data_IF_185057079977
#
_entry.id   IF_185057079977
#
_cell.length_a   1.000
_cell.length_b   1.000
_cell.length_c   1.000
_cell.angle_alpha   90.00
_cell.angle_beta   90.00
_cell.angle_gamma   90.00
#
_symmetry.space_group_name_H-M   'P 1'
#
loop_
_entity.id
_entity.type
_entity.pdbx_description
1 polymer ?
#
# COMPACT_ATOMS: atom_id res chain seq x y z
N UNK A 1 13.04 -6.22 0.08
CA UNK A 1 11.85 -5.67 -0.64
C UNK A 1 11.65 -5.00 -2.05
N UNK A 2 10.60 -5.05 -2.76
CA UNK A 2 10.73 -4.48 -3.90
C UNK A 2 9.45 -4.41 -4.84
N UNK A 3 8.81 -3.57 -5.39
CA UNK A 3 7.23 -3.50 -5.98
C UNK A 3 7.80 -4.24 -7.23
N UNK A 4 6.70 -4.39 -7.68
CA UNK A 4 6.43 -5.45 -9.42
C UNK A 4 4.51 -4.70 -9.93
N UNK A 5 4.82 -3.64 -10.29
CA UNK A 5 3.48 -2.97 -10.86
C UNK A 5 2.91 -3.69 -12.19
N UNK A 6 1.49 -3.73 -12.10
CA UNK A 6 0.45 -3.83 -13.35
C UNK A 6 -0.21 -3.33 -13.23
N UNK A 7 -0.12 -2.11 -14.46
CA UNK A 7 -1.35 -1.17 -14.67
C UNK A 7 -2.50 -1.79 -15.65
N UNK A 8 -3.58 -1.80 -14.91
CA UNK A 8 -4.56 -2.97 -15.29
C UNK A 8 -5.99 -1.55 -16.16
N UNK A 9 -6.32 -1.69 -17.35
CA UNK A 9 -7.56 -0.34 -17.82
C UNK A 9 -8.77 -0.83 -17.44
N UNK A 10 -8.79 -1.90 -17.13
CA UNK A 10 -10.08 -2.78 -16.44
C UNK A 10 -10.66 -2.28 -15.49
N UNK A 11 -9.63 -2.20 -14.67
CA UNK A 11 -9.52 -1.40 -12.77
C UNK A 11 -10.25 0.11 -13.09
N UNK A 12 -11.01 0.17 -11.69
CA UNK A 12 -11.11 1.40 -11.48
C UNK A 12 -10.54 2.87 -11.65
N UNK A 13 -10.44 3.55 -12.04
CA UNK A 13 -9.48 4.52 -11.58
C UNK A 13 -9.17 4.50 -10.07
N UNK A 14 -7.60 4.70 -9.26
CA UNK A 14 -7.10 5.17 -8.29
C UNK A 14 -7.42 3.76 -7.77
N UNK A 15 -7.78 2.79 -7.94
CA UNK A 15 -7.99 1.55 -7.51
C UNK A 15 -6.39 0.48 -7.23
N UNK A 16 -6.29 -0.22 -6.11
CA UNK A 16 -5.29 -1.36 -5.98
C UNK A 16 -5.21 -2.04 -5.00
N UNK A 17 -4.13 -3.19 -5.85
CA UNK A 17 -4.52 -4.09 -4.74
C UNK A 17 -2.89 -4.50 -4.35
N UNK A 18 -2.30 -4.86 -3.35
CA UNK A 18 -0.79 -5.41 -3.20
C UNK A 18 -1.17 -6.81 -2.98
N UNK A 19 -0.59 -7.38 -3.52
CA UNK A 19 -0.12 -9.08 -3.49
C UNK A 19 1.06 -9.38 -2.94
N UNK A 20 1.48 -9.98 -1.64
CA UNK A 20 2.75 -10.80 -1.20
C UNK A 20 2.31 -12.27 -1.06
N UNK A 21 3.44 -12.72 -1.51
CA UNK A 21 3.84 -14.59 -1.57
C UNK A 21 4.47 -14.52 -0.11
N UNK A 22 4.60 -15.92 0.62
CA UNK A 22 5.61 -16.11 1.56
C UNK A 22 7.02 -16.37 1.19
N UNK A 23 7.94 -15.88 1.95
CA UNK A 23 9.01 -15.87 1.35
C UNK A 23 9.67 -15.67 -0.38
N UNK A 24 8.82 -14.56 -0.93
CA UNK A 24 9.02 -13.72 -1.85
C UNK A 24 9.42 -12.23 -1.58
N UNK A 25 10.38 -11.86 -2.19
CA UNK A 25 11.07 -10.32 -1.80
C UNK A 25 10.29 -9.77 -2.83
N UNK A 26 9.47 -10.10 -3.80
CA UNK A 26 8.25 -9.12 -4.63
C UNK A 26 6.93 -8.92 -4.40
N UNK A 27 7.07 -7.66 -3.90
CA UNK A 27 5.22 -7.35 -3.99
C UNK A 27 4.49 -7.16 -5.20
N UNK A 28 3.79 -7.54 -5.51
CA UNK A 28 3.14 -7.39 -6.97
C UNK A 28 1.91 -6.75 -6.84
N UNK A 29 1.48 -5.44 -7.45
CA UNK A 29 0.41 -4.68 -6.92
C UNK A 29 0.04 -4.28 -8.79
N UNK A 30 -1.41 -4.64 -8.10
CA UNK A 30 -2.53 -4.57 -9.60
C UNK A 30 -3.00 -3.28 -9.42
N UNK A 31 -2.71 -2.26 -10.06
CA UNK A 31 -3.80 -0.83 -9.99
C UNK A 31 -4.07 -0.47 -11.48
N UNK A 32 -5.50 0.46 -11.18
CA UNK A 32 -5.86 1.20 -12.04
C UNK A 32 -5.09 2.46 -12.45
N UNK A 33 -5.92 3.13 -13.23
CA UNK A 33 -5.18 4.85 -13.52
C UNK A 33 -5.35 5.56 -12.55
N UNK A 34 -4.05 6.42 -12.92
CA UNK A 34 -4.22 7.82 -11.67
C UNK A 34 -3.09 7.21 -10.32
N UNK A 35 -3.23 5.88 -9.94
CA UNK A 35 -2.42 5.26 -8.80
C UNK A 35 -0.51 6.09 -9.19
N UNK A 36 -0.20 6.59 -8.53
CA UNK A 36 1.15 6.73 -8.22
C UNK A 36 2.14 5.98 -8.05
N UNK A 37 3.27 5.92 -8.82
CA UNK A 37 3.59 4.21 -8.66
C UNK A 37 5.58 4.80 -8.62
N UNK A 38 6.25 4.30 -8.24
CA UNK A 38 7.95 4.05 -8.48
C UNK A 38 8.16 3.41 -7.55
N UNK A 39 9.43 2.75 -7.59
CA UNK A 39 10.58 1.80 -7.12
C UNK A 39 10.18 2.03 -5.37
N UNK A 40 9.94 2.97 -4.74
CA UNK A 40 9.72 3.04 -3.37
C UNK A 40 8.39 3.46 -3.19
N UNK A 41 7.47 3.84 -3.01
CA UNK A 41 6.03 3.77 -3.53
C UNK A 41 4.80 3.42 -4.32
N UNK A 42 3.84 3.25 -3.97
CA UNK A 42 2.45 3.72 -4.40
C UNK A 42 1.73 4.27 -3.48
N UNK A 43 0.44 5.14 -4.57
CA UNK A 43 -0.60 5.82 -3.53
C UNK A 43 -1.57 6.34 -4.58
N UNK A 44 -2.72 6.21 -4.31
CA UNK A 44 -4.18 7.29 -4.84
C UNK A 44 -3.72 8.30 -3.37
N UNK A 45 -3.85 9.48 -4.00
CA UNK A 45 -4.14 10.63 -2.99
C UNK A 45 -2.81 11.84 -2.85
N UNK A 46 -3.14 12.58 -1.69
CA UNK A 46 -2.09 13.54 -1.87
C UNK A 46 -1.88 13.55 -0.19
N UNK A 47 -0.68 14.38 0.22
CA UNK A 47 -0.02 14.45 1.54
C UNK A 47 0.46 15.99 1.24
N UNK A 48 1.01 16.57 2.63
CA UNK A 48 1.38 17.62 2.60
C UNK A 48 3.17 17.37 2.65
N UNK A 49 3.67 17.40 1.88
CA UNK A 49 4.87 17.05 1.42
C UNK A 49 5.56 17.13 0.23
N UNK A 50 7.18 17.19 -0.31
CA UNK A 50 7.17 16.78 -1.82
C UNK A 50 7.22 15.87 -2.02
N UNK A 51 6.27 15.89 -3.35
CA UNK A 51 6.11 14.72 -4.11
C UNK A 51 7.35 13.68 -4.51
N UNK A 52 8.33 13.97 -4.87
CA UNK A 52 9.39 13.12 -5.04
C UNK A 52 10.20 12.34 -4.66
N UNK A 53 9.83 13.15 -2.54
CA UNK A 53 10.51 12.24 -1.47
C UNK A 53 9.76 10.89 -1.59
N UNK A 54 8.64 10.91 -1.63
CA UNK A 54 7.67 9.66 -1.18
C UNK A 54 7.19 9.70 -0.09
N UNK A 55 7.54 10.46 0.87
CA UNK A 55 7.67 9.92 2.50
C UNK A 55 6.44 10.51 2.74
N UNK A 56 5.19 10.09 2.21
CA UNK A 56 4.02 10.49 2.84
C UNK A 56 3.71 9.65 4.33
N UNK A 57 4.04 8.41 4.22
CA UNK A 57 4.43 8.02 5.75
C UNK A 57 5.12 8.66 6.87
N UNK A 58 5.61 9.87 6.18
CA UNK A 58 6.11 10.35 7.09
C UNK A 58 5.34 11.88 7.42
N UNK A 59 4.03 12.16 6.49
CA UNK A 59 3.66 12.94 6.42
C UNK A 59 2.54 13.16 7.73
N UNK A 60 1.92 14.08 7.98
CA UNK A 60 0.93 14.44 9.55
C UNK A 60 -0.25 14.31 8.69
N UNK A 61 -0.56 14.47 7.48
CA UNK A 61 -1.78 14.24 6.56
C UNK A 61 -1.75 13.70 5.83
N UNK A 62 -2.35 12.75 5.42
CA UNK A 62 -2.69 11.64 4.23
C UNK A 62 -3.78 11.71 3.83
N UNK A 63 -4.36 12.12 2.45
CA UNK A 63 -5.68 11.73 2.08
C UNK A 63 -5.29 10.85 1.06
N UNK A 64 -5.53 9.68 1.37
CA UNK A 64 -5.87 8.61 0.44
C UNK A 64 -4.90 7.32 0.94
N UNK A 65 -4.80 6.46 0.05
CA UNK A 65 -4.31 4.99 0.43
C UNK A 65 -3.02 4.52 -0.38
N UNK A 66 -2.13 3.85 0.32
CA UNK A 66 -1.34 3.39 -0.22
C UNK A 66 0.12 2.97 0.12
N UNK A 67 1.05 2.01 -0.35
CA UNK A 67 1.86 1.49 0.66
C UNK A 67 3.42 2.22 0.49
N UNK A 68 4.74 2.21 1.48
CA UNK A 68 5.84 2.52 1.00
C UNK A 68 6.77 1.22 1.54
N UNK A 69 7.82 0.85 0.90
CA UNK A 69 9.41 0.02 1.17
C UNK A 69 9.66 1.10 1.83
N UNK A 70 10.07 1.24 3.65
CA UNK A 70 11.14 1.58 4.17
C UNK A 70 12.00 0.72 5.17
N UNK A 71 13.32 0.76 4.39
CA UNK A 71 14.32 -0.23 4.70
C UNK A 71 13.42 -1.56 4.16
N UNK A 72 13.52 -2.61 5.31
CA UNK A 72 12.95 -4.08 5.67
C UNK A 72 11.69 -4.07 6.07
N UNK A 73 10.74 -2.46 6.04
CA UNK A 73 9.36 -2.51 5.91
C UNK A 73 8.67 -2.28 4.89
N UNK A 74 7.68 -2.84 5.05
CA UNK A 74 6.41 -2.42 4.37
C UNK A 74 5.09 -1.78 5.22
N UNK A 75 5.40 -0.21 4.72
CA UNK A 75 4.15 0.50 5.81
C UNK A 75 3.19 0.55 4.42
N UNK A 76 1.50 0.23 5.17
CA UNK A 76 0.61 0.39 4.17
C UNK A 76 -0.26 1.23 5.02
N UNK A 77 -0.44 2.79 3.81
CA UNK A 77 -1.29 3.91 4.31
C UNK A 77 -2.79 3.64 4.11
N UNK A 78 -3.42 3.71 5.52
CA UNK A 78 -5.06 3.96 5.10
C UNK A 78 -5.56 5.23 4.90
N UNK A 79 -6.36 5.03 3.97
CA UNK A 79 -7.67 6.59 4.38
C UNK A 79 -7.57 7.42 5.73
N UNK A 80 -7.37 8.12 5.80
CA UNK A 80 -7.42 8.91 7.18
C UNK A 80 -8.91 9.44 7.72
N UNK A 81 -9.65 8.81 7.25
CA UNK A 81 -11.42 9.30 7.17
C UNK A 81 -11.66 7.79 7.11
N UNK A 82 -13.46 8.57 7.89
CA UNK A 82 -14.21 6.84 8.08
C UNK A 82 -14.78 6.59 6.98
N UNK A 83 -14.86 7.16 5.27
CA UNK A 83 -15.97 6.28 4.10
C UNK A 83 -15.04 5.18 3.71
N UNK A 84 -13.64 5.00 3.76
CA UNK A 84 -13.19 4.17 3.35
C UNK A 84 -12.37 3.52 4.21
N UNK A 85 -11.54 1.85 3.70
CA UNK A 85 -10.95 1.26 4.46
C UNK A 85 -10.30 0.57 3.19
N UNK A 86 -9.21 -0.27 3.85
CA UNK A 86 -8.42 -1.06 3.32
C UNK A 86 -8.59 -2.74 3.70
N UNK A 87 -9.23 -3.13 2.73
CA UNK A 87 -9.24 -4.68 3.13
C UNK A 87 -8.18 -5.50 2.62
N UNK A 88 -7.85 -6.87 3.86
CA UNK A 88 -6.52 -7.70 3.50
C UNK A 88 -7.26 -9.01 3.99
N UNK A 89 -6.51 -10.03 2.74
CA UNK A 89 -7.20 -11.42 2.91
C UNK A 89 -6.78 -12.30 3.08
N UNK A 90 -6.59 -13.02 4.38
CA UNK A 90 -5.31 -13.94 4.77
C UNK A 90 -6.04 -15.27 4.44
N UNK A 91 -5.88 -16.21 4.12
CA UNK A 91 -6.12 -17.60 4.28
C UNK A 91 -7.81 -18.23 4.58
N UNK A 92 -8.42 -17.13 5.10
CA UNK A 92 -9.71 -17.06 5.09
C UNK A 92 -10.49 -16.33 5.55
N UNK A 93 -9.08 -15.29 6.59
CA UNK A 93 -9.63 -14.27 7.07
C UNK A 93 -9.74 -12.66 6.21
N UNK A 94 -10.97 -12.23 6.37
CA UNK A 94 -10.63 -10.38 6.09
C UNK A 94 -10.89 -9.17 7.28
N UNK A 95 -9.39 -8.83 6.87
CA UNK A 95 -9.61 -7.69 8.38
C UNK A 95 -9.90 -6.45 7.14
N UNK A 96 -10.18 -5.23 8.22
CA UNK A 96 -10.90 -4.16 7.20
C UNK A 96 -9.81 -3.32 8.64
N UNK A 97 -8.78 -2.35 8.13
CA UNK A 97 -8.11 -1.47 8.70
C UNK A 97 -8.98 0.07 8.26
N UNK A 98 -9.51 0.66 8.78
CA UNK A 98 -9.42 2.04 8.98
C UNK A 98 -8.47 3.15 9.37
N UNK A 99 -7.39 2.93 9.59
CA UNK A 99 -6.14 3.04 10.48
C UNK A 99 -4.91 2.68 9.77
N UNK A 100 -3.92 3.51 9.82
CA UNK A 100 -2.46 3.12 9.38
C UNK A 100 -1.73 1.94 9.37
N UNK A 101 -1.72 0.98 8.60
CA UNK A 101 -0.94 -0.21 9.19
C UNK A 101 0.29 -0.72 8.80
N UNK A 102 1.07 -1.06 10.06
CA UNK A 102 2.64 -1.85 10.07
C UNK A 102 2.43 -3.14 9.65
N UNK A 103 2.93 -3.72 8.14
CA UNK A 103 3.51 -4.89 7.88
C UNK A 103 5.28 -5.31 8.53
N UNK A 104 4.77 -5.65 9.23
CA UNK A 104 6.83 -6.36 9.59
C UNK A 104 6.95 -7.34 9.12
N UNK A 105 7.70 -7.68 8.29
CA UNK A 105 8.13 -8.94 7.26
C UNK A 105 8.77 -9.79 7.45
N UNK A 106 9.40 -9.62 9.00
CA UNK A 106 10.70 -10.24 10.47
C UNK A 106 9.09 -11.51 10.68
N UNK A 107 8.09 -11.02 10.91
CA UNK A 107 7.10 -11.25 11.50
C UNK A 107 6.11 -11.78 11.41
N UNK A 108 6.05 -11.84 10.33
CA UNK A 108 4.47 -13.36 9.83
C UNK A 108 5.10 -14.95 10.22
N UNK A 109 5.40 -14.93 11.34
CA UNK A 109 5.54 -15.77 11.56
C UNK A 109 4.01 -15.99 12.26
N UNK A 110 2.98 -17.16 11.30
CA UNK A 110 2.13 -17.63 11.66
C UNK A 110 2.03 -18.75 11.29
N UNK A 111 1.85 -19.74 12.48
CA UNK A 111 1.56 -20.82 12.53
C UNK A 111 0.09 -21.34 11.88
#
# INVERSE_FOLDING_TARGET
MKFNFHMHEDLPKLSWCLKMEKDQPLIEVSHGKWVEANARFFIEGTWNGEFDQGDFDHAETVMGSGAAITGDTLVVCTPSHTTECLYSKKKRTLCGFPTLLHLFWKHLDLH
#
